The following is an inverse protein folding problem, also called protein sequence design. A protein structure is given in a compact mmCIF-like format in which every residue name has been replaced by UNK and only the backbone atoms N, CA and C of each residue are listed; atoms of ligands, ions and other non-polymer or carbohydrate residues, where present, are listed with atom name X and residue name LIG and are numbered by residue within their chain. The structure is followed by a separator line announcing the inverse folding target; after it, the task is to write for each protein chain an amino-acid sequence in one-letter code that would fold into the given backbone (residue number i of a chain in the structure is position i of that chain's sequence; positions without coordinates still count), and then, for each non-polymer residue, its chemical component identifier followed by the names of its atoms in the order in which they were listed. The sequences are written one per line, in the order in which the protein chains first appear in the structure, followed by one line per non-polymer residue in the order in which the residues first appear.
data_IF_224722517269
#
_entry.id   IF_224722517269
#
_cell.length_a   1.000
_cell.length_b   1.000
_cell.length_c   1.000
_cell.angle_alpha   90.00
_cell.angle_beta   90.00
_cell.angle_gamma   90.00
#
_symmetry.space_group_name_H-M   'P 1'
#
loop_
_entity.id
_entity.type
_entity.pdbx_description
1 polymer ?
#
# COMPACT_ATOMS: atom_id res chain seq x y z
N UNK A 1 -19.17 -0.06 -29.44
CA UNK A 1 -18.46 -0.68 -28.45
C UNK A 1 -17.61 0.05 -27.93
N UNK A 2 -17.33 0.26 -26.55
CA UNK A 2 -16.37 1.09 -26.19
C UNK A 2 -16.93 1.35 -24.54
N UNK A 3 -16.48 0.18 -23.48
CA UNK A 3 -16.26 0.33 -22.08
C UNK A 3 -15.61 1.33 -22.03
N UNK A 4 -15.81 2.63 -21.47
CA UNK A 4 -15.29 3.48 -20.58
C UNK A 4 -14.95 2.82 -19.24
N UNK A 5 -13.90 2.60 -19.19
CA UNK A 5 -13.15 1.80 -18.05
C UNK A 5 -13.31 2.76 -16.83
N UNK A 6 -14.11 2.51 -15.80
CA UNK A 6 -14.25 3.25 -14.63
C UNK A 6 -12.90 3.61 -14.50
N UNK A 7 -12.84 5.10 -14.75
CA UNK A 7 -11.60 6.14 -14.29
C UNK A 7 -11.61 5.54 -12.37
N UNK A 8 -10.58 5.38 -11.99
CA UNK A 8 -10.44 4.52 -10.56
C UNK A 8 -10.69 5.76 -9.79
N UNK A 9 -11.69 5.90 -9.44
CA UNK A 9 -11.86 7.13 -8.28
C UNK A 9 -10.74 7.25 -7.52
N UNK A 10 -9.84 8.65 -7.77
CA UNK A 10 -8.46 8.59 -6.99
C UNK A 10 -8.42 8.79 -5.67
N UNK A 11 -9.27 8.71 -4.81
CA UNK A 11 -9.06 9.47 -3.66
C UNK A 11 -8.33 8.58 -2.44
N UNK A 12 -8.47 7.28 -2.88
CA UNK A 12 -8.93 6.27 -1.72
C UNK A 12 -7.57 4.85 -1.63
N UNK A 13 -7.20 4.79 -2.74
CA UNK A 13 -6.59 3.16 -2.67
C UNK A 13 -4.91 3.81 -2.25
N UNK A 14 -4.61 2.82 -2.05
CA UNK A 14 -3.01 2.86 -1.58
C UNK A 14 -1.86 3.70 -2.60
N UNK A 15 -1.17 4.13 -2.34
CA UNK A 15 -0.58 4.80 -3.25
C UNK A 15 0.56 3.67 -4.28
N UNK A 16 0.63 3.73 -5.66
CA UNK A 16 1.53 2.69 -5.99
C UNK A 16 3.12 3.58 -6.59
N UNK A 17 3.85 2.40 -6.40
CA UNK A 17 5.47 2.92 -6.54
C UNK A 17 5.57 2.81 -8.02
N UNK A 18 6.17 4.32 -8.92
CA UNK A 18 6.19 4.52 -9.58
C UNK A 18 7.27 4.77 -10.06
N UNK A 19 8.34 5.12 -11.29
CA UNK A 19 9.20 4.99 -11.88
C UNK A 19 10.06 6.03 -11.76
N UNK A 20 8.98 6.78 -11.05
CA UNK A 20 9.61 8.23 -10.45
C UNK A 20 10.10 8.45 -8.71
N UNK A 21 9.52 7.44 -8.26
CA UNK A 21 9.88 7.43 -6.73
C UNK A 21 11.35 6.42 -6.40
N UNK A 22 12.46 6.55 -7.55
CA UNK A 22 13.52 6.07 -7.58
C UNK A 22 13.65 4.88 -6.52
N UNK A 23 13.02 3.79 -6.69
CA UNK A 23 13.16 2.50 -6.10
C UNK A 23 13.27 1.77 -7.16
N UNK A 24 14.37 1.84 -8.34
CA UNK A 24 15.37 1.36 -9.19
C UNK A 24 16.72 1.17 -8.34
N UNK A 25 17.66 -0.42 -8.44
CA UNK A 25 18.08 -0.58 -8.13
C UNK A 25 19.74 0.31 -7.68
N UNK A 26 19.88 1.72 -8.96
CA UNK A 26 20.93 2.54 -9.15
C UNK A 26 20.47 3.58 -7.98
N UNK A 27 19.16 3.79 -7.89
CA UNK A 27 18.77 4.64 -7.10
C UNK A 27 18.93 4.81 -5.73
N UNK A 28 18.63 3.31 -5.63
CA UNK A 28 19.01 2.60 -4.08
C UNK A 28 19.98 2.68 -2.89
N UNK A 29 21.11 2.46 -4.49
CA UNK A 29 22.56 2.11 -3.82
C UNK A 29 23.22 3.79 -3.81
N UNK A 30 22.45 5.03 -3.88
CA UNK A 30 22.84 6.63 -4.22
C UNK A 30 22.37 6.86 -2.79
N UNK A 31 20.47 7.09 -3.28
CA UNK A 31 19.65 7.81 -2.05
C UNK A 31 18.44 6.88 -2.45
N UNK A 32 18.06 5.89 -1.27
CA UNK A 32 17.34 5.34 -0.85
C UNK A 32 16.00 5.72 -0.38
N UNK A 33 15.92 7.14 0.52
CA UNK A 33 15.02 7.97 0.92
C UNK A 33 13.68 7.93 0.35
N UNK A 34 13.82 8.72 -1.21
CA UNK A 34 12.79 8.53 -1.80
C UNK A 34 11.55 7.52 -1.93
N UNK A 35 12.40 6.37 -2.53
CA UNK A 35 11.67 5.07 -2.03
C UNK A 35 11.23 4.22 -0.55
N UNK A 36 12.12 4.51 0.46
CA UNK A 36 11.71 4.19 1.18
C UNK A 36 10.45 5.16 1.87
N UNK A 37 10.54 6.68 1.79
CA UNK A 37 9.29 7.47 1.92
C UNK A 37 8.50 6.97 1.08
N UNK A 38 8.44 6.40 -0.11
CA UNK A 38 6.84 5.66 -0.64
C UNK A 38 7.24 4.40 -0.76
N UNK A 39 7.38 3.66 0.03
CA UNK A 39 6.82 2.51 0.88
C UNK A 39 6.19 2.53 1.91
N UNK A 40 6.76 3.40 2.54
CA UNK A 40 6.28 3.70 4.20
C UNK A 40 4.75 4.38 3.79
N UNK A 41 4.52 5.43 3.01
CA UNK A 41 3.14 6.23 2.36
C UNK A 41 2.15 4.80 2.19
N UNK A 42 2.51 3.97 1.30
CA UNK A 42 1.88 2.69 0.33
C UNK A 42 1.27 1.60 1.85
N UNK A 43 1.94 1.18 2.41
CA UNK A 43 2.03 0.50 3.84
C UNK A 43 1.51 1.09 4.94
N UNK A 44 1.86 2.36 4.69
CA UNK A 44 0.91 2.66 6.21
C UNK A 44 -1.10 3.32 5.35
N UNK A 45 -0.75 3.53 4.10
CA UNK A 45 -2.44 3.25 3.58
C UNK A 45 -3.35 2.15 3.40
N UNK A 46 -2.15 0.85 3.34
CA UNK A 46 -3.09 -0.39 3.19
C UNK A 46 -3.46 -1.00 4.53
N UNK A 47 -2.52 -0.74 5.79
CA UNK A 47 -3.32 -0.95 7.34
C UNK A 47 -4.24 -0.19 7.85
N UNK A 48 -4.42 1.16 7.50
CA UNK A 48 -5.94 1.89 7.54
C UNK A 48 -7.00 1.26 6.60
N UNK A 49 -6.10 1.19 5.43
CA UNK A 49 -7.46 0.61 4.74
C UNK A 49 -7.93 -1.34 5.16
N UNK A 50 -6.90 -1.65 5.84
CA UNK A 50 -7.15 -3.32 6.48
C UNK A 50 -8.44 -2.72 7.80
N UNK A 51 -7.91 -1.62 8.65
CA UNK A 51 -8.41 -1.37 9.73
C UNK A 51 -9.98 -0.73 9.15
N UNK A 52 -10.33 -0.60 8.00
CA UNK A 52 -11.42 -0.05 7.76
C UNK A 52 -12.75 -0.93 7.42
N UNK A 53 -13.65 -0.34 7.54
CA UNK A 53 -15.56 -0.94 7.46
C UNK A 53 -15.28 -1.78 5.71
N UNK A 54 -14.39 -1.60 4.97
CA UNK A 54 -14.21 -2.70 3.78
C UNK A 54 -13.77 -4.34 4.04
N UNK A 55 -13.05 -3.81 5.16
CA UNK A 55 -12.55 -5.83 6.06
C UNK A 55 -13.04 -5.74 7.16
N UNK A 56 -13.90 -5.09 8.49
CA UNK A 56 -15.00 -5.54 9.04
C UNK A 56 -15.37 -6.48 9.23
N UNK A 57 -15.69 -7.27 8.17
CA UNK A 57 -16.91 -8.72 7.85
C UNK A 57 -15.41 -9.57 7.77
N UNK A 58 -14.63 -9.05 7.25
CA UNK A 58 -13.47 -10.28 7.08
C UNK A 58 -12.05 -9.92 7.25
N UNK A 59 -11.99 -9.78 9.08
CA UNK A 59 -10.93 -8.96 8.84
C UNK A 59 -9.19 -10.22 8.90
N UNK A 60 -8.60 -9.16 8.47
CA UNK A 60 -7.33 -9.38 7.96
C UNK A 60 -5.80 -9.71 9.18
N UNK A 61 -5.95 -9.90 10.01
CA UNK A 61 -5.21 -10.01 11.66
C UNK A 61 -3.66 -10.56 11.04
N UNK A 62 -3.30 -10.98 10.40
CA UNK A 62 -2.16 -11.78 9.97
C UNK A 62 -1.62 -10.47 8.90
N UNK A 63 -2.43 -10.31 8.33
CA UNK A 63 -1.85 -9.14 7.24
C UNK A 63 -1.55 -7.62 7.81
N UNK A 64 -2.56 -7.45 8.70
CA UNK A 64 -2.44 -5.98 9.61
C UNK A 64 -1.34 -6.04 10.35
N UNK A 65 -1.15 -6.76 10.66
CA UNK A 65 0.40 -7.60 11.98
C UNK A 65 1.65 -6.92 10.79
N UNK A 66 1.31 -7.83 9.67
CA UNK A 66 2.74 -7.86 9.03
C UNK A 66 2.80 -6.33 8.22
N UNK A 67 1.15 -5.83 7.93
CA UNK A 67 2.30 -4.39 7.60
C UNK A 67 2.40 -3.38 8.64
N UNK A 68 1.90 -3.74 10.23
CA UNK A 68 2.72 -2.94 10.59
C UNK A 68 4.05 -3.67 11.22
N UNK A 69 4.33 -4.69 11.47
CA UNK A 69 5.96 -4.79 11.19
C UNK A 69 6.57 -4.45 10.10
N UNK A 70 6.39 -4.53 8.67
CA UNK A 70 6.93 -3.86 7.93
C UNK A 70 7.06 -2.13 7.71
N UNK A 71 6.29 -1.31 8.28
CA UNK A 71 6.42 -0.13 8.52
C UNK A 71 7.19 0.53 9.89
N UNK A 72 7.36 -0.31 11.02
CA UNK A 72 8.54 -0.55 11.60
C UNK A 72 10.22 -0.69 11.16
N UNK A 73 10.39 -1.77 10.30
CA UNK A 73 11.46 -1.65 9.77
C UNK A 73 11.74 -0.64 8.61
N UNK A 74 10.92 0.23 8.15
CA UNK A 74 10.99 1.38 6.96
C UNK A 74 10.48 2.70 7.54
N UNK A 75 10.65 2.53 8.98
CA UNK A 75 10.27 3.91 9.76
C UNK A 75 11.76 4.15 10.63
N UNK A 76 12.25 5.50 9.90
CA UNK A 76 13.43 5.94 10.95
C UNK A 76 12.61 7.08 11.89
N UNK A 77 11.92 6.77 12.84
CA UNK A 77 11.05 8.18 13.19
C UNK A 77 9.52 7.68 13.49
N UNK A 78 8.68 8.53 14.51
CA UNK A 78 7.59 7.69 14.93
C UNK A 78 6.59 8.44 13.71
N UNK A 79 5.56 7.13 13.63
CA UNK A 79 4.76 6.90 12.73
C UNK A 79 3.64 7.86 12.58
N UNK A 80 3.37 8.73 11.42
CA UNK A 80 2.78 9.41 10.92
C UNK A 80 0.94 8.94 11.46
N UNK A 81 0.18 9.93 11.91
CA UNK A 81 -1.15 9.27 12.69
C UNK A 81 -1.74 8.91 11.00
N UNK A 82 -2.97 8.12 11.15
CA UNK A 82 -3.43 7.53 9.99
C UNK A 82 -4.07 9.03 9.35
N UNK A 83 -3.88 9.37 7.87
CA UNK A 83 -4.41 10.27 7.26
C UNK A 83 -5.69 9.86 6.68
N UNK A 84 -7.29 10.61 6.62
CA UNK A 84 -8.27 10.75 6.09
C UNK A 84 -8.58 9.39 6.00
N UNK A 85 -9.45 8.26 6.68
CA UNK A 85 -10.16 7.12 6.32
C UNK A 85 -11.24 7.47 5.13
N UNK A 86 -11.08 7.20 4.19
CA UNK A 86 -12.31 7.00 3.18
C UNK A 86 -13.93 7.58 3.52
N UNK A 87 -14.07 7.94 3.19
CA UNK A 87 -16.01 7.37 3.61
C UNK A 87 -16.82 6.52 3.24
N UNK A 88 -17.36 5.51 4.22
CA UNK A 88 -17.80 4.25 4.25
C UNK A 88 -18.24 4.20 2.88
N UNK A 89 -17.70 2.77 2.15
CA UNK A 89 -17.95 2.38 0.85
C UNK A 89 -19.57 2.10 1.66
N UNK A 90 -20.00 2.08 0.20
CA UNK A 90 -21.86 1.26 0.20
C UNK A 90 -21.48 -0.27 0.05
N UNK A 91 -22.53 -0.73 1.22
CA UNK A 91 -22.56 -2.24 1.58
C UNK A 91 -22.35 -3.36 0.62
N UNK A 92 -22.69 -2.97 -0.41
CA UNK A 92 -22.58 -3.99 -1.91
C UNK A 92 -21.44 -3.63 -2.59
N UNK A 93 -20.53 -3.02 -2.21
CA UNK A 93 -19.13 -2.34 -2.81
C UNK A 93 -18.07 -3.36 -2.39
N UNK A 94 -18.35 -3.32 -0.71
CA UNK A 94 -17.16 -4.02 0.18
C UNK A 94 -16.87 -5.58 -0.64
N UNK A 95 -17.02 -6.14 -1.32
CA UNK A 95 -16.42 -7.26 -1.54
C UNK A 95 -16.05 -7.09 -2.72
N UNK A 96 -16.18 -6.06 -4.09
CA UNK A 96 -15.38 -6.10 -4.89
C UNK A 96 -13.96 -4.98 -4.35
N UNK A 97 -14.27 -3.78 -3.37
CA UNK A 97 -13.54 -3.33 -3.58
C UNK A 97 -12.23 -3.68 -2.43
N UNK A 98 -12.66 -5.22 -1.63
CA UNK A 98 -11.83 -6.04 -0.78
C UNK A 98 -11.09 -6.78 -1.98
N UNK A 99 -11.90 -7.18 -2.72
CA UNK A 99 -10.64 -8.08 -4.19
C UNK A 99 -9.79 -6.84 -4.18
N UNK A 100 -10.12 -5.45 -4.78
CA UNK A 100 -9.28 -5.10 -5.52
C UNK A 100 -8.07 -4.58 -4.83
N UNK A 101 -8.53 -4.21 -3.04
CA UNK A 101 -6.96 -3.97 -2.33
C UNK A 101 -6.39 -4.98 -2.43
N UNK A 102 -6.42 -6.46 -2.17
CA UNK A 102 -6.01 -7.47 -2.35
C UNK A 102 -4.66 -7.60 -3.33
N UNK A 103 -5.54 -7.52 -3.99
CA UNK A 103 -5.06 -7.26 -5.59
C UNK A 103 -3.54 -6.81 -6.01
N UNK A 104 -4.23 -5.14 -5.27
CA UNK A 104 -2.82 -4.21 -5.46
C UNK A 104 -1.67 -4.34 -4.28
N UNK A 105 -2.27 -5.04 -2.77
CA UNK A 105 -1.04 -5.49 -2.40
C UNK A 105 -0.46 -6.28 -2.72
N UNK A 106 -0.86 -7.30 -3.41
CA UNK A 106 0.10 -8.44 -4.06
C UNK A 106 1.10 -7.93 -5.32
N UNK A 107 0.44 -6.83 -5.92
CA UNK A 107 1.33 -6.43 -7.26
C UNK A 107 2.39 -5.61 -6.40
N UNK A 108 1.76 -4.55 -5.32
CA UNK A 108 2.78 -4.17 -4.50
C UNK A 108 4.07 -4.68 -4.03
N UNK A 109 3.62 -6.15 -3.39
CA UNK A 109 4.65 -6.84 -2.30
C UNK A 109 5.65 -7.39 -3.53
N UNK A 110 5.41 -7.37 -4.63
CA UNK A 110 6.38 -8.12 -5.75
C UNK A 110 7.39 -7.30 -6.51
N UNK A 111 7.45 -5.88 -5.46
CA UNK A 111 8.67 -5.14 -5.93
C UNK A 111 9.53 -5.47 -4.79
N UNK A 112 9.46 -5.74 -3.68
CA UNK A 112 10.15 -6.19 -2.82
C UNK A 112 11.75 -6.90 -2.39
N UNK A 113 11.27 -8.12 -3.46
CA UNK A 113 12.32 -8.96 -3.57
C UNK A 113 13.44 -8.71 -3.84
N UNK A 114 13.53 -7.18 -4.76
CA UNK A 114 14.44 -6.75 -5.71
C UNK A 114 15.58 -5.82 -5.19
N UNK A 115 14.76 -5.64 -3.47
CA UNK A 115 15.76 -4.85 -2.55
C UNK A 115 16.86 -5.60 -1.78
N UNK A 116 16.41 -7.14 -1.74
CA UNK A 116 17.60 -8.20 -1.37
C UNK A 116 18.76 -7.97 -2.09
N UNK A 117 19.23 -7.45 -2.85
CA UNK A 117 20.65 -7.26 -3.51
C UNK A 117 21.47 -6.58 -2.84
N UNK A 118 21.46 -5.86 -1.52
CA UNK A 118 22.82 -5.40 -0.93
C UNK A 118 22.77 -5.88 0.40
N UNK A 119 21.63 -7.17 0.54
CA UNK A 119 22.52 -7.96 1.71
C UNK A 119 23.72 -9.19 1.42
N UNK A 120 24.87 -8.88 0.72
CA UNK A 120 26.02 -9.83 0.50
C UNK A 120 27.33 -9.00 0.50
#
# INVERSE_FOLDING_TARGET
EGLQLLEEEPQNWPPRIRCSDACDPLSLESNHTLCLQRIRQALQHYRDLLGSDIFREQPQPQLESTMEQLLRLVQDGPGRPPRHLPAPPELWQRPLQRHLALKRLRSFSAHGPRLNHGAR
#
